data_IF_424080910740
#
_entry.id   IF_424080910740
#
_cell.length_a   1.000
_cell.length_b   1.000
_cell.length_c   1.000
_cell.angle_alpha   90.00
_cell.angle_beta   90.00
_cell.angle_gamma   90.00
#
_symmetry.space_group_name_H-M   'P 1'
#
loop_
_entity.id
_entity.type
_entity.pdbx_description
1 polymer ?
#
# COMPACT_ATOMS: atom_id res chain seq x y z
N UNK A 1 21.60 -13.07 -9.92
CA UNK A 1 21.41 -12.06 -10.69
C UNK A 1 21.18 -10.98 -10.48
N UNK A 2 21.57 -9.60 -10.81
CA UNK A 2 21.88 -8.53 -10.47
C UNK A 2 20.77 -7.89 -10.71
N UNK A 3 20.38 -7.04 -9.15
CA UNK A 3 19.33 -5.77 -9.24
C UNK A 3 18.97 -4.80 -9.88
N UNK A 4 17.84 -4.78 -10.48
CA UNK A 4 17.33 -3.92 -11.37
C UNK A 4 17.91 -2.65 -10.37
N UNK A 5 18.56 -2.00 -11.71
CA UNK A 5 19.67 -0.44 -11.54
C UNK A 5 18.61 0.64 -11.86
N UNK A 6 17.85 0.64 -11.73
CA UNK A 6 16.70 1.51 -11.70
C UNK A 6 15.51 2.09 -10.34
N UNK A 7 16.03 1.16 -9.33
CA UNK A 7 15.70 1.51 -7.52
C UNK A 7 16.14 2.74 -7.16
N UNK A 8 17.29 3.05 -7.12
CA UNK A 8 18.45 3.58 -6.49
C UNK A 8 18.31 5.02 -6.29
N UNK A 9 17.98 5.47 -7.69
CA UNK A 9 18.35 7.03 -7.96
C UNK A 9 17.64 7.07 -7.35
N UNK A 10 16.35 7.60 -6.77
CA UNK A 10 14.93 8.45 -6.51
C UNK A 10 15.62 8.72 -4.98
N UNK A 11 16.48 7.87 -4.15
CA UNK A 11 16.40 8.48 -2.91
C UNK A 11 17.66 9.57 -2.83
N UNK A 12 18.40 9.90 -3.79
CA UNK A 12 19.45 11.11 -4.01
C UNK A 12 18.63 12.28 -4.35
N UNK A 13 17.82 12.67 -4.87
CA UNK A 13 17.49 14.18 -5.27
C UNK A 13 16.96 15.15 -4.48
N UNK A 14 16.64 14.66 -2.93
CA UNK A 14 15.75 16.01 -2.40
C UNK A 14 14.11 16.44 -3.00
N UNK A 15 13.82 15.23 -4.04
CA UNK A 15 12.19 15.78 -4.50
C UNK A 15 11.54 14.38 -3.54
N UNK A 16 10.40 15.05 -2.81
CA UNK A 16 9.78 13.79 -2.43
C UNK A 16 8.67 13.66 -2.68
N UNK A 17 8.26 13.98 -4.11
CA UNK A 17 7.28 13.58 -5.05
C UNK A 17 7.77 13.30 -6.46
N UNK A 18 7.19 11.68 -6.64
CA UNK A 18 7.31 11.03 -7.62
C UNK A 18 6.49 10.65 -8.64
N UNK A 19 6.52 10.11 -9.96
CA UNK A 19 6.18 9.60 -10.88
C UNK A 19 6.58 8.38 -11.30
N UNK A 20 6.54 7.38 -10.68
CA UNK A 20 7.31 5.86 -10.89
C UNK A 20 6.35 4.98 -11.75
N UNK A 21 6.33 4.53 -12.90
CA UNK A 21 6.00 3.99 -14.05
C UNK A 21 6.91 2.45 -14.00
N UNK A 22 6.22 1.70 -13.68
CA UNK A 22 6.82 0.22 -14.01
C UNK A 22 7.09 -0.32 -14.86
N UNK A 23 7.67 -1.12 -15.57
CA UNK A 23 7.75 -1.43 -17.44
C UNK A 23 6.73 -2.65 -17.59
N UNK A 24 7.30 -3.49 -18.93
CA UNK A 24 6.22 -5.11 -19.17
C UNK A 24 7.28 -5.73 -18.29
N UNK A 25 6.36 -6.40 -17.41
CA UNK A 25 7.17 -7.64 -16.25
C UNK A 25 6.45 -7.36 -14.85
N UNK A 26 7.16 -8.00 -14.38
CA UNK A 26 6.58 -7.86 -12.65
C UNK A 26 7.57 -7.32 -11.58
N UNK A 27 7.16 -5.84 -11.84
CA UNK A 27 8.07 -5.02 -10.99
C UNK A 27 7.57 -5.27 -9.39
N UNK A 28 8.52 -4.17 -8.65
CA UNK A 28 8.16 -4.16 -7.17
C UNK A 28 8.14 -2.34 -7.13
N UNK A 29 7.21 -1.52 -7.06
CA UNK A 29 7.37 -0.03 -7.11
C UNK A 29 7.09 0.45 -5.49
N UNK A 30 8.00 0.92 -5.27
CA UNK A 30 8.58 1.44 -3.62
C UNK A 30 8.54 3.20 -3.69
N UNK A 31 7.11 3.51 -3.41
CA UNK A 31 7.14 5.43 -3.62
C UNK A 31 8.51 6.04 -2.62
N UNK A 32 8.29 5.41 -1.77
CA UNK A 32 9.07 5.50 -0.54
C UNK A 32 8.60 7.20 -0.12
N UNK A 33 9.53 8.32 0.66
CA UNK A 33 8.88 9.57 1.02
C UNK A 33 8.14 10.49 0.29
N UNK A 34 6.77 10.77 0.80
CA UNK A 34 5.94 11.99 -0.20
C UNK A 34 4.63 11.29 -0.80
N UNK A 35 4.48 12.18 -1.99
CA UNK A 35 3.30 11.84 -2.56
C UNK A 35 3.56 11.53 -4.31
N UNK A 36 3.60 10.37 -3.98
CA UNK A 36 4.53 9.82 -5.32
C UNK A 36 2.80 9.20 -6.22
N UNK A 37 3.38 9.27 -7.58
CA UNK A 37 2.52 8.58 -8.34
C UNK A 37 2.71 7.20 -8.84
N UNK A 38 2.12 6.15 -8.94
CA UNK A 38 2.36 4.72 -9.24
C UNK A 38 1.92 3.99 -10.02
N UNK A 39 2.41 4.29 -11.15
CA UNK A 39 1.67 3.08 -12.25
C UNK A 39 2.81 1.76 -12.37
N UNK A 40 2.11 0.66 -12.00
CA UNK A 40 2.63 -0.80 -12.80
C UNK A 40 3.03 -1.35 -13.71
N UNK A 41 1.79 -0.84 -14.68
CA UNK A 41 2.08 -1.40 -16.17
C UNK A 41 1.21 -2.43 -16.55
N UNK A 42 2.45 -3.52 -17.22
CA UNK A 42 1.72 -5.12 -17.96
C UNK A 42 2.78 -5.37 -16.82
N UNK A 43 1.99 -6.68 -16.02
CA UNK A 43 2.14 -8.17 -15.49
C UNK A 43 1.80 -8.24 -14.25
N UNK A 44 2.45 -8.93 -13.40
CA UNK A 44 2.17 -8.90 -11.95
C UNK A 44 2.62 -7.84 -10.99
N UNK A 45 2.45 -6.62 -10.73
CA UNK A 45 3.30 -5.80 -9.69
C UNK A 45 2.87 -6.02 -8.63
N UNK A 46 3.96 -5.35 -7.57
CA UNK A 46 3.79 -5.07 -6.04
C UNK A 46 4.00 -4.23 -6.04
N UNK A 47 2.95 -3.35 -5.08
CA UNK A 47 2.93 -2.30 -4.76
C UNK A 47 3.88 -2.25 -3.31
N UNK A 48 5.09 -1.80 -2.99
CA UNK A 48 5.54 -1.97 -1.37
C UNK A 48 5.62 -0.54 -0.74
N UNK A 49 4.73 -0.66 0.23
CA UNK A 49 5.15 0.55 1.28
C UNK A 49 5.94 0.00 2.28
N UNK A 50 7.18 1.09 2.94
CA UNK A 50 7.97 1.04 3.59
C UNK A 50 7.74 1.08 5.06
N UNK A 51 6.85 2.31 5.16
CA UNK A 51 6.41 2.80 6.62
C UNK A 51 4.84 3.71 6.76
N UNK A 52 3.92 3.25 7.46
CA UNK A 52 2.67 4.49 7.21
C UNK A 52 3.26 6.16 7.14
N UNK A 53 4.28 6.57 7.45
CA UNK A 53 4.67 7.77 7.33
C UNK A 53 5.56 8.01 5.87
N UNK A 54 5.61 7.20 5.02
CA UNK A 54 6.04 7.68 4.20
C UNK A 54 5.24 8.82 3.65
N UNK A 55 4.13 8.67 3.44
CA UNK A 55 3.22 10.07 2.77
C UNK A 55 2.17 9.07 1.76
N UNK A 56 1.56 9.89 1.30
CA UNK A 56 -0.08 9.36 0.33
C UNK A 56 0.38 9.52 -1.28
N UNK A 57 0.37 8.08 -1.35
CA UNK A 57 0.79 8.08 -2.75
C UNK A 57 -0.31 7.47 -3.62
N UNK A 58 -0.43 7.63 -4.71
CA UNK A 58 -1.44 7.18 -5.97
C UNK A 58 -1.30 6.46 -6.85
N UNK A 59 -1.87 4.89 -6.58
CA UNK A 59 -1.71 4.25 -7.79
C UNK A 59 -2.55 3.99 -8.52
N UNK A 60 -2.45 3.78 -10.20
CA UNK A 60 -2.97 4.01 -10.71
C UNK A 60 -3.84 3.49 -12.04
N UNK A 61 -3.27 2.15 -11.65
CA UNK A 61 -3.72 0.86 -12.54
C UNK A 61 -3.67 -0.56 -11.49
N UNK A 62 -3.84 -0.71 -10.39
CA UNK A 62 -3.82 -1.99 -9.92
C UNK A 62 -5.05 -3.15 -10.08
N UNK A 63 -4.68 -3.53 -10.27
CA UNK A 63 -5.36 -5.08 -10.65
C UNK A 63 -5.61 -6.31 -9.84
N UNK A 64 -6.27 -5.85 -8.66
CA UNK A 64 -7.09 -6.91 -7.46
C UNK A 64 -7.29 -8.10 -7.97
N UNK A 65 -7.18 -8.87 -9.38
CA UNK A 65 -6.76 -9.75 -9.21
C UNK A 65 -5.71 -10.69 -9.86
N UNK A 66 -4.63 -9.82 -9.73
CA UNK A 66 -2.81 -10.82 -9.53
C UNK A 66 -2.31 -9.80 -9.30
N UNK A 67 -2.35 -8.60 -8.93
CA UNK A 67 -1.55 -7.62 -8.14
C UNK A 67 -1.25 -7.82 -6.57
N UNK A 68 -0.17 -7.69 -5.76
CA UNK A 68 0.02 -7.22 -4.23
C UNK A 68 0.79 -6.42 -4.26
N UNK A 69 -0.66 -5.96 -3.02
CA UNK A 69 0.34 -4.75 -1.98
C UNK A 69 0.81 -5.60 -0.82
N UNK A 70 2.13 -4.91 -0.88
CA UNK A 70 3.30 -5.54 0.29
C UNK A 70 3.58 -4.72 1.28
N UNK A 71 3.27 -4.61 2.52
CA UNK A 71 3.46 -4.29 4.06
C UNK A 71 4.76 -4.71 4.40
N UNK A 72 5.46 -3.71 4.81
CA UNK A 72 6.65 -3.96 5.94
C UNK A 72 6.23 -3.79 7.49
N UNK A 73 6.52 -5.43 7.65
CA UNK A 73 5.50 -5.88 9.25
C UNK A 73 6.43 -5.15 10.26
N UNK A 74 7.91 -4.35 9.90
CA UNK A 74 8.59 -4.24 11.23
C UNK A 74 8.48 -2.27 11.62
N UNK A 75 8.26 -1.83 10.47
CA UNK A 75 7.95 -0.07 10.60
C UNK A 75 5.83 -0.47 10.58
N UNK A 76 4.98 -1.13 10.18
CA UNK A 76 3.33 -1.29 10.53
C UNK A 76 3.22 -1.57 11.94
N UNK A 77 3.93 -1.61 12.92
CA UNK A 77 3.16 -2.35 14.40
C UNK A 77 3.81 -3.39 14.22
N UNK A 78 4.85 -4.13 14.25
CA UNK A 78 5.04 -5.75 13.98
C UNK A 78 3.75 -6.39 13.89
N UNK A 79 3.46 -5.83 12.64
CA UNK A 79 2.28 -7.22 12.11
C UNK A 79 3.21 -8.35 11.92
N UNK A 80 1.78 -10.06 11.89
CA UNK A 80 3.01 -10.87 11.82
C UNK A 80 2.95 -10.68 10.03
N UNK A 81 3.99 -11.23 10.22
CA UNK A 81 4.12 -12.10 8.52
C UNK A 81 3.67 -12.79 8.03
N UNK A 82 3.09 -12.53 6.70
CA UNK A 82 2.26 -13.60 6.22
C UNK A 82 1.16 -12.82 5.11
N UNK A 83 0.44 -13.97 5.06
CA UNK A 83 -0.83 -13.45 4.39
C UNK A 83 -1.75 -12.36 5.70
N UNK A 84 -2.52 -11.30 5.55
CA UNK A 84 -3.31 -10.67 6.10
C UNK A 84 -4.30 -11.28 6.87
N UNK A 85 -4.93 -11.25 7.68
CA UNK A 85 -6.25 -12.24 8.13
C UNK A 85 -7.75 -11.35 7.60
N UNK A 86 -8.72 -12.13 7.72
CA UNK A 86 -9.76 -11.63 6.56
C UNK A 86 -10.12 -10.47 8.13
N UNK A 87 -10.09 -10.80 9.23
CA UNK A 87 -10.75 -9.74 10.27
C UNK A 87 -9.64 -8.57 10.47
N UNK A 88 -8.67 -8.60 9.85
CA UNK A 88 -7.81 -7.33 9.53
C UNK A 88 -7.70 -6.54 8.92
N UNK A 89 -8.94 -6.89 7.86
CA UNK A 89 -9.36 -5.69 6.86
C UNK A 89 -10.80 -5.71 6.23
N UNK A 90 -11.14 -4.62 6.16
CA UNK A 90 -12.16 -3.86 6.26
C UNK A 90 -12.60 -2.94 4.99
N UNK A 91 -14.06 -2.55 4.66
CA UNK A 91 -14.34 -1.75 3.24
C UNK A 91 -15.49 -1.23 4.23
N UNK A 92 -15.68 0.13 3.11
CA UNK A 92 -16.69 0.90 4.05
C UNK A 92 -16.27 2.17 3.28
N UNK A 93 -17.86 3.54 4.07
CA UNK A 93 -17.64 4.61 3.22
C UNK A 93 -16.45 5.82 3.53
N UNK A 94 -16.52 6.87 2.44
CA UNK A 94 -15.25 7.83 2.64
C UNK A 94 -14.84 7.44 4.17
N UNK A 95 -15.62 7.99 5.28
CA UNK A 95 -15.37 8.08 6.53
C UNK A 95 -15.39 6.66 7.05
N UNK A 96 -15.13 5.57 6.67
CA UNK A 96 -15.05 4.40 7.40
C UNK A 96 -13.67 4.67 8.43
N UNK A 97 -14.11 4.09 9.40
CA UNK A 97 -12.85 3.57 10.90
C UNK A 97 -12.85 2.26 10.99
N UNK A 98 -11.78 2.00 11.59
CA UNK A 98 -11.67 0.79 11.99
C UNK A 98 -13.20 0.73 13.68
N UNK A 99 -13.63 -0.83 13.09
CA UNK A 99 -14.68 -1.00 13.94
C UNK A 99 -14.88 -2.35 15.27
N UNK A 100 -13.81 -2.64 14.80
CA UNK A 100 -13.04 -3.86 15.79
C UNK A 100 -11.51 -3.78 16.08
N UNK A 101 -11.19 -4.23 17.47
CA UNK A 101 -9.80 -4.01 18.07
C UNK A 101 -8.32 -4.71 16.80
N UNK A 102 -8.84 -5.77 15.73
CA UNK A 102 -8.46 -6.42 14.99
C UNK A 102 -8.42 -6.20 13.47
N UNK A 103 -8.70 -4.64 13.42
CA UNK A 103 -9.07 -4.57 11.65
C UNK A 103 -7.53 -3.47 11.62
N UNK A 104 -6.54 -3.51 10.50
CA UNK A 104 -5.42 -2.79 10.44
C UNK A 104 -5.12 -2.22 9.34
N UNK A 105 -6.49 -2.62 8.34
CA UNK A 105 -6.55 -1.80 7.00
C UNK A 105 -8.24 -1.76 6.48
N UNK A 106 -8.19 -0.59 6.37
CA UNK A 106 -9.35 0.10 5.99
C UNK A 106 -9.71 0.22 4.63
N UNK A 107 -10.19 -0.11 3.96
CA UNK A 107 -10.30 0.65 2.54
C UNK A 107 -11.59 1.01 2.15
N UNK A 108 -11.83 2.50 1.79
CA UNK A 108 -12.70 3.14 1.52
C UNK A 108 -13.49 3.39 0.12
N UNK A 109 -14.73 3.40 0.05
CA UNK A 109 -15.22 3.66 -1.68
C UNK A 109 -15.15 5.17 -2.23
N UNK A 110 -13.91 6.10 -1.52
CA UNK A 110 -13.27 6.75 -2.50
C UNK A 110 -11.64 6.34 -2.91
N UNK A 111 -11.38 5.02 -3.01
CA UNK A 111 -10.39 4.50 -2.81
C UNK A 111 -9.11 4.72 -2.28
N UNK A 112 -9.51 5.02 -0.85
CA UNK A 112 -8.52 5.07 -0.05
C UNK A 112 -7.96 4.20 0.97
N UNK A 113 -6.78 3.64 0.96
CA UNK A 113 -6.42 2.76 2.14
C UNK A 113 -5.57 3.13 3.27
N UNK A 114 -6.47 2.84 4.11
CA UNK A 114 -5.68 3.53 5.89
C UNK A 114 -5.52 2.23 6.29
N UNK A 115 -4.07 2.31 7.07
CA UNK A 115 -3.64 1.43 8.50
C UNK A 115 -3.94 2.07 9.31
N UNK A 116 -4.11 1.04 10.46
CA UNK A 116 -4.73 1.79 11.64
C UNK A 116 -4.07 0.67 12.54
N UNK A 117 -3.22 1.30 13.60
CA UNK A 117 -2.28 0.41 14.09
C UNK A 117 -2.99 -0.47 15.35
N UNK A 118 -4.25 0.06 15.98
CA UNK A 118 -4.67 -0.36 17.42
C UNK A 118 -6.27 -0.78 16.93
N UNK A 119 -6.72 -0.27 15.77
CA UNK A 119 -7.95 -0.52 14.88
C UNK A 119 -8.93 -0.31 15.98
N UNK A 120 -10.10 -0.58 16.30
CA UNK A 120 -11.26 0.25 17.50
C UNK A 120 -10.08 0.10 18.65
N UNK A 121 -9.66 1.76 18.79
CA UNK A 121 -8.76 2.25 19.73
C UNK A 121 -8.63 3.53 19.89
N UNK A 122 -7.69 4.10 20.50
CA UNK A 122 -7.42 5.74 20.95
C UNK A 122 -6.20 6.34 20.03
N UNK A 123 -5.67 5.67 18.83
CA UNK A 123 -4.60 5.70 17.45
C UNK A 123 -5.47 6.10 16.20
N UNK A 124 -5.34 7.00 15.80
CA UNK A 124 -6.14 7.42 14.69
C UNK A 124 -5.33 6.60 12.95
N UNK A 125 -6.62 6.10 12.61
CA UNK A 125 -5.90 5.66 11.53
C UNK A 125 -5.20 6.43 10.16
N UNK A 126 -4.10 6.27 9.63
CA UNK A 126 -2.80 7.01 8.63
C UNK A 126 -3.53 6.36 7.62
N UNK A 127 -4.22 7.52 6.46
CA UNK A 127 -4.05 6.99 4.90
C UNK A 127 -2.65 6.91 4.44
N UNK A 128 -2.28 5.64 3.50
CA UNK A 128 -1.04 5.22 3.21
C UNK A 128 -1.45 5.14 1.75
N UNK A 129 -2.27 5.33 0.91
CA UNK A 129 -2.41 5.79 -0.76
C UNK A 129 -3.59 5.83 -0.87
N UNK A 130 -4.05 5.90 -2.14
CA UNK A 130 -5.33 6.49 -2.71
C UNK A 130 -5.23 5.42 -4.09
N UNK A 131 -6.19 4.40 -4.72
CA UNK A 131 -6.59 4.05 -5.68
C UNK A 131 -7.22 4.85 -6.68
N UNK A 132 -6.61 5.21 -7.85
CA UNK A 132 -7.22 5.91 -8.76
C UNK A 132 -8.67 5.25 -9.96
N UNK A 133 -8.92 3.64 -9.80
CA UNK A 133 -9.44 2.49 -10.43
C UNK A 133 -9.90 2.65 -9.37
N UNK A 134 -10.68 2.47 -8.14
CA UNK A 134 -11.05 2.24 -7.57
C UNK A 134 -11.58 0.12 -7.32
N UNK A 135 -10.64 -0.24 -7.70
CA UNK A 135 -10.38 -1.97 -7.40
C UNK A 135 -10.98 -2.32 -6.16
N UNK A 136 -11.33 -3.80 -6.49
CA UNK A 136 -12.50 -4.30 -5.75
C UNK A 136 -11.21 -5.40 -4.54
N UNK A 137 -10.81 -4.45 -3.81
CA UNK A 137 -9.93 -5.30 -2.60
C UNK A 137 -10.07 -6.30 -1.37
N UNK A 138 -9.58 -7.65 -1.19
CA UNK A 138 -9.77 -7.94 -0.44
C UNK A 138 -8.75 -8.13 0.77
N UNK A 139 -8.30 -8.96 1.50
CA UNK A 139 -7.25 -9.25 2.63
C UNK A 139 -6.48 -10.36 2.08
N UNK A 140 -6.99 -10.80 0.52
CA UNK A 140 -5.62 -11.25 -0.07
C UNK A 140 -4.90 -11.03 -1.10
N UNK A 141 -4.98 -9.49 -1.46
CA UNK A 141 -4.32 -8.94 -1.99
C UNK A 141 -2.75 -8.46 -1.66
N UNK A 142 -3.16 -8.95 -0.18
CA UNK A 142 -2.30 -7.98 0.75
C UNK A 142 -1.07 -9.28 1.34
N UNK A 143 0.50 -8.81 1.79
CA UNK A 143 1.30 -9.73 1.58
C UNK A 143 2.15 -8.80 2.82
N UNK A 144 2.14 -9.66 3.93
CA UNK A 144 2.76 -9.05 5.37
C UNK A 144 4.68 -9.53 5.11
N UNK A 145 5.88 -8.52 5.45
CA UNK A 145 7.20 -8.96 5.51
C UNK A 145 8.07 -8.14 6.48
#
# INVERSE_FOLDING_TARGET
MPISKIIELCQYLKLLNYRLIGSSGNDILVGGKGKDILTGGSGVDRFFFESPKDGIDKITDFNALNETIVINSRTFDSLNPGKLLSNQFSIGSRDAKATTSDQRFIYTTDGSLFFDPDGKGGIEQTKITVFANLPFLSSDNFEIV
#
